data_IF_870106504697
#
_entry.id   IF_870106504697
#
_cell.length_a   1.000
_cell.length_b   1.000
_cell.length_c   1.000
_cell.angle_alpha   90.00
_cell.angle_beta   90.00
_cell.angle_gamma   90.00
#
_symmetry.space_group_name_H-M   'P 1'
#
loop_
_entity.id
_entity.type
_entity.pdbx_description
1 polymer ?
#
# COMPACT_ATOMS: atom_id res chain seq x y z
N UNK A 1 -21.13 0.02 -18.34
CA UNK A 1 -20.35 1.52 -18.30
C UNK A 1 -19.22 1.90 -19.36
N UNK A 2 -19.94 2.41 -20.48
CA UNK A 2 -19.60 3.35 -21.09
C UNK A 2 -18.10 4.37 -21.15
N UNK A 3 -18.12 4.94 -19.71
CA UNK A 3 -17.10 5.87 -20.25
C UNK A 3 -16.79 6.13 -18.81
N UNK A 4 -15.03 5.86 -18.11
CA UNK A 4 -14.57 5.91 -17.29
C UNK A 4 -13.18 6.65 -17.24
N UNK A 5 -12.22 6.96 -16.47
CA UNK A 5 -11.29 7.54 -16.27
C UNK A 5 -10.44 6.63 -14.85
N UNK A 6 -9.64 6.08 -15.33
CA UNK A 6 -8.87 5.76 -14.47
C UNK A 6 -7.51 6.88 -14.05
N UNK A 7 -7.34 6.63 -12.40
CA UNK A 7 -6.02 7.58 -12.15
C UNK A 7 -5.44 6.75 -10.73
N UNK A 8 -4.36 7.31 -10.83
CA UNK A 8 -2.66 7.13 -10.04
C UNK A 8 -2.54 7.81 -10.05
N UNK A 9 -1.88 8.09 -8.66
CA UNK A 9 -0.72 9.33 -8.01
C UNK A 9 0.50 8.37 -7.08
N UNK A 10 1.61 8.99 -7.64
CA UNK A 10 3.03 9.11 -6.87
C UNK A 10 3.21 10.27 -5.73
N UNK A 11 3.96 9.50 -4.74
CA UNK A 11 3.63 10.81 -3.52
C UNK A 11 5.38 10.74 -2.82
N UNK A 12 6.32 11.70 -2.13
CA UNK A 12 7.90 12.06 -2.48
C UNK A 12 7.72 11.01 -0.83
N UNK A 13 6.53 11.26 0.02
CA UNK A 13 6.53 10.78 1.35
C UNK A 13 5.52 9.47 1.54
N UNK A 14 5.17 8.93 2.81
CA UNK A 14 4.24 8.30 3.49
C UNK A 14 2.58 9.25 3.43
N UNK A 15 3.16 10.62 3.55
CA UNK A 15 1.89 11.97 3.74
C UNK A 15 1.79 12.02 2.34
N UNK A 16 0.42 11.47 1.76
CA UNK A 16 -0.67 11.85 0.84
C UNK A 16 -0.23 13.25 0.24
N UNK A 17 -0.22 14.12 0.99
CA UNK A 17 -0.40 15.61 1.24
C UNK A 17 0.62 15.45 -0.01
N UNK A 18 1.86 15.30 -0.26
CA UNK A 18 2.93 15.19 -1.09
C UNK A 18 2.94 14.56 -2.63
N UNK A 19 2.21 14.75 -2.57
CA UNK A 19 1.57 13.95 -4.35
C UNK A 19 2.70 14.51 -5.62
N UNK A 20 3.64 14.21 -6.32
CA UNK A 20 4.34 14.54 -7.17
C UNK A 20 4.19 14.23 -8.52
N UNK A 21 3.34 13.46 -8.58
CA UNK A 21 2.79 13.07 -9.90
C UNK A 21 1.66 12.54 -10.76
N UNK A 22 0.28 12.54 -11.72
CA UNK A 22 -0.58 12.05 -11.24
C UNK A 22 -0.26 11.36 -13.20
N UNK A 23 -1.29 10.28 -12.79
CA UNK A 23 -1.54 9.55 -13.78
C UNK A 23 -3.38 9.42 -14.57
N UNK A 24 -3.41 9.65 -15.66
CA UNK A 24 -4.80 9.52 -15.80
C UNK A 24 -4.91 8.91 -17.25
N UNK A 25 -6.28 7.33 -17.55
CA UNK A 25 -6.53 7.67 -18.40
C UNK A 25 -7.88 7.54 -18.48
N UNK A 26 -8.67 7.98 -20.22
CA UNK A 26 -9.95 7.94 -20.13
C UNK A 26 -10.15 6.95 -21.37
N UNK A 27 -11.28 6.08 -20.72
CA UNK A 27 -12.10 4.85 -21.77
C UNK A 27 -13.26 5.21 -22.11
N UNK A 28 -14.15 4.93 -23.19
CA UNK A 28 -15.10 5.20 -23.75
C UNK A 28 -15.45 4.17 -24.74
N UNK A 29 -16.07 3.27 -24.81
CA UNK A 29 -16.38 2.21 -25.50
C UNK A 29 -15.67 1.00 -24.97
N UNK A 30 -14.86 1.18 -24.15
CA UNK A 30 -14.12 -0.14 -23.86
C UNK A 30 -12.34 0.54 -24.83
N UNK A 31 -12.41 1.79 -25.26
CA UNK A 31 -11.07 2.45 -26.17
C UNK A 31 -10.67 3.13 -25.17
N UNK A 32 -9.20 3.10 -25.08
CA UNK A 32 -8.32 4.11 -24.68
C UNK A 32 -8.60 5.63 -25.56
N UNK A 33 -9.03 6.78 -25.12
CA UNK A 33 -9.24 7.48 -26.03
C UNK A 33 -8.48 9.14 -25.62
N UNK A 34 -8.08 8.91 -24.07
CA UNK A 34 -6.99 10.13 -23.96
C UNK A 34 -6.78 9.58 -22.49
N UNK A 35 -4.76 10.03 -23.00
CA UNK A 35 -4.31 10.06 -21.25
C UNK A 35 -3.62 11.10 -20.58
N UNK A 36 -3.12 11.65 -19.65
CA UNK A 36 -2.44 12.31 -19.39
C UNK A 36 -1.68 12.28 -18.43
N UNK A 37 -0.51 12.55 -18.05
CA UNK A 37 0.57 12.99 -17.63
C UNK A 37 1.25 13.64 -16.71
N UNK A 38 1.43 14.33 -15.75
CA UNK A 38 2.24 15.48 -14.75
C UNK A 38 2.97 14.90 -13.74
N UNK A 39 3.80 15.56 -13.55
CA UNK A 39 4.69 15.66 -12.72
C UNK A 39 3.93 16.94 -11.50
N UNK A 40 3.88 16.93 -10.47
CA UNK A 40 2.85 17.83 -9.53
C UNK A 40 4.45 18.45 -8.63
N UNK A 41 3.97 19.43 -7.98
CA UNK A 41 5.21 20.07 -7.12
C UNK A 41 4.66 19.85 -5.98
N UNK A 42 5.06 19.18 -4.80
CA UNK A 42 4.30 18.62 -3.67
C UNK A 42 4.29 20.39 -2.64
N UNK A 43 3.38 20.16 -1.48
CA UNK A 43 3.22 21.18 -0.47
C UNK A 43 3.02 20.10 0.55
N UNK A 44 4.07 20.69 1.32
CA UNK A 44 5.07 22.15 1.32
C UNK A 44 6.33 21.41 0.80
N UNK A 45 6.79 22.01 -0.08
CA UNK A 45 8.15 21.82 -1.44
C UNK A 45 9.08 21.68 -0.57
N UNK A 46 9.08 21.92 1.01
CA UNK A 46 10.33 21.98 1.61
C UNK A 46 10.49 20.10 2.56
N UNK A 47 9.90 19.18 2.19
CA UNK A 47 10.28 17.80 2.34
C UNK A 47 10.94 17.17 1.51
N UNK A 48 11.90 16.14 2.08
CA UNK A 48 12.55 15.36 0.80
C UNK A 48 12.08 13.87 0.97
N UNK A 49 12.78 13.59 -0.46
CA UNK A 49 11.69 12.52 -0.74
C UNK A 49 11.80 11.49 -0.25
N UNK A 50 10.75 10.27 0.69
CA UNK A 50 11.62 9.14 0.96
C UNK A 50 11.07 8.18 -0.32
N UNK A 51 10.49 8.34 -0.99
CA UNK A 51 9.57 7.16 -2.41
C UNK A 51 10.64 7.42 -3.30
N UNK A 52 11.86 8.13 -3.58
CA UNK A 52 12.25 8.56 -4.75
C UNK A 52 12.76 6.71 -5.31
N UNK A 53 12.91 5.82 -4.05
CA UNK A 53 13.80 4.53 -4.52
C UNK A 53 12.45 3.30 -4.99
N UNK A 54 11.42 4.39 -4.89
CA UNK A 54 10.07 3.01 -5.58
C UNK A 54 9.89 4.06 -6.88
N UNK A 55 9.82 5.13 -7.27
CA UNK A 55 9.00 5.57 -8.52
C UNK A 55 9.84 6.65 -9.31
N UNK A 56 11.13 6.93 -8.75
CA UNK A 56 12.31 7.58 -9.30
C UNK A 56 12.33 9.02 -9.44
N UNK A 57 11.53 9.15 -9.22
CA UNK A 57 10.44 10.56 -9.15
C UNK A 57 11.80 11.81 -7.63
N UNK A 58 12.41 12.50 -7.90
CA UNK A 58 12.82 13.69 -7.54
C UNK A 58 12.26 14.93 -7.07
N UNK A 59 12.74 15.58 -5.73
CA UNK A 59 12.26 17.13 -5.22
C UNK A 59 13.04 17.97 -6.68
N UNK A 60 14.00 17.53 -6.96
CA UNK A 60 14.17 18.51 -8.12
C UNK A 60 13.44 18.74 -9.90
N UNK A 61 13.09 17.39 -9.86
CA UNK A 61 12.47 17.01 -10.95
C UNK A 61 10.65 17.59 -10.73
N UNK A 62 10.17 17.87 -9.71
CA UNK A 62 8.77 18.57 -9.43
C UNK A 62 9.40 20.12 -9.23
N UNK A 63 10.44 20.87 -8.70
CA UNK A 63 10.51 22.34 -8.25
C UNK A 63 10.19 23.11 -9.04
N UNK A 64 9.37 22.68 -10.27
CA UNK A 64 9.28 23.69 -11.46
C UNK A 64 8.33 22.91 -12.20
N UNK A 65 7.36 21.93 -11.23
CA UNK A 65 5.98 21.23 -12.11
C UNK A 65 4.74 22.47 -11.73
N UNK A 66 3.80 22.58 -12.12
CA UNK A 66 2.38 22.73 -11.56
C UNK A 66 2.04 22.63 -10.37
N UNK A 67 1.67 22.96 -9.17
CA UNK A 67 0.94 22.61 -8.74
C UNK A 67 -0.16 22.15 -8.12
N UNK A 68 -0.60 20.79 -7.53
CA UNK A 68 -1.90 20.45 -7.80
C UNK A 68 -3.11 21.03 -7.63
N UNK A 69 -3.01 22.37 -7.11
CA UNK A 69 -4.12 23.38 -7.77
C UNK A 69 -3.98 23.87 -8.79
N UNK A 70 -3.06 24.31 -9.60
CA UNK A 70 -3.30 24.48 -11.00
C UNK A 70 -3.80 23.36 -11.92
N UNK A 71 -3.32 21.98 -11.35
CA UNK A 71 -3.74 20.97 -12.48
C UNK A 71 -5.43 20.57 -11.71
N UNK A 72 -6.12 20.90 -11.14
CA UNK A 72 -6.99 20.63 -10.28
C UNK A 72 -8.13 20.94 -11.59
N UNK A 73 -8.05 22.17 -12.37
CA UNK A 73 -9.38 22.38 -13.13
C UNK A 73 -9.40 21.64 -14.21
N UNK A 74 -8.15 21.09 -14.59
CA UNK A 74 -8.04 20.21 -15.68
C UNK A 74 -8.52 18.87 -15.38
N UNK A 75 -7.74 18.75 -14.46
CA UNK A 75 -8.26 16.85 -13.86
C UNK A 75 -9.76 16.99 -14.11
N UNK A 76 -10.75 18.00 -12.78
CA UNK A 76 -11.86 18.02 -13.17
C UNK A 76 -12.53 17.38 -14.76
N UNK A 77 -11.85 18.49 -15.70
CA UNK A 77 -12.80 18.56 -16.81
C UNK A 77 -12.41 16.85 -17.67
N UNK A 78 -11.38 16.81 -16.95
CA UNK A 78 -10.59 15.32 -17.77
C UNK A 78 -11.77 14.42 -17.28
N UNK A 79 -12.21 14.31 -16.01
CA UNK A 79 -12.81 13.37 -15.24
C UNK A 79 -14.73 13.80 -15.47
N UNK A 80 -14.75 15.06 -16.16
CA UNK A 80 -16.03 15.20 -16.57
C UNK A 80 -17.10 13.84 -16.64
N UNK A 81 -18.28 13.86 -16.04
CA UNK A 81 -19.41 12.75 -16.37
C UNK A 81 -18.66 11.52 -16.41
N UNK A 82 -17.84 11.07 -15.89
CA UNK A 82 -16.75 9.78 -16.05
C UNK A 82 -16.64 9.35 -15.03
N UNK A 83 -16.98 7.88 -14.34
CA UNK A 83 -17.06 7.37 -13.34
C UNK A 83 -15.50 6.92 -13.00
N UNK A 84 -14.73 7.52 -11.98
CA UNK A 84 -13.37 7.45 -11.35
C UNK A 84 -12.93 5.35 -11.35
N UNK A 85 -12.36 5.34 -11.53
CA UNK A 85 -11.29 3.95 -11.40
C UNK A 85 -10.08 4.29 -10.95
N UNK A 86 -10.19 2.99 -9.68
CA UNK A 86 -8.51 2.67 -9.23
C UNK A 86 -8.42 1.71 -8.51
N UNK A 87 -7.35 1.72 -8.55
CA UNK A 87 -6.24 0.45 -7.46
C UNK A 87 -6.18 0.25 -6.27
N UNK A 88 -7.29 -0.20 -5.35
CA UNK A 88 -6.69 0.44 -3.80
C UNK A 88 -6.55 1.71 -3.34
N UNK A 89 -7.96 2.10 -3.34
CA UNK A 89 -8.75 3.64 -3.68
C UNK A 89 -8.25 4.72 -2.48
N UNK A 90 -7.72 3.89 -1.35
CA UNK A 90 -7.10 4.86 0.04
C UNK A 90 -6.37 5.76 -0.15
N UNK A 91 -5.23 5.35 -1.03
CA UNK A 91 -4.25 6.60 -1.74
C UNK A 91 -5.02 7.77 -2.22
N UNK A 92 -5.57 7.53 -3.24
CA UNK A 92 -6.18 8.02 -4.51
C UNK A 92 -7.01 8.95 -3.73
N UNK A 93 -7.95 8.56 -2.54
CA UNK A 93 -9.23 8.99 -1.58
C UNK A 93 -7.95 9.96 -1.01
N UNK A 94 -7.17 9.76 -0.74
CA UNK A 94 -6.21 10.47 0.68
C UNK A 94 -5.36 11.31 0.02
N UNK A 95 -5.13 11.65 -0.97
CA UNK A 95 -4.59 12.80 -2.13
C UNK A 95 -5.41 13.54 -2.49
N UNK A 96 -6.10 13.34 -2.77
CA UNK A 96 -7.17 13.83 -3.43
C UNK A 96 -8.05 15.11 -2.63
N UNK A 97 -8.05 14.25 -0.97
CA UNK A 97 -8.63 14.79 -0.14
C UNK A 97 -8.44 15.96 0.46
N UNK A 98 -7.02 15.57 1.05
CA UNK A 98 -5.99 16.26 1.46
C UNK A 98 -5.51 17.95 0.23
N UNK A 99 -5.26 17.51 -0.71
CA UNK A 99 -4.95 18.49 -1.93
C UNK A 99 -5.85 19.28 -1.66
N UNK A 100 -7.29 18.94 -2.07
CA UNK A 100 -8.48 19.82 -2.15
C UNK A 100 -9.04 20.47 -1.03
N UNK A 101 -8.56 19.93 0.23
CA UNK A 101 -8.52 20.93 1.39
C UNK A 101 -7.40 22.14 1.50
N UNK A 102 -6.35 21.71 1.12
CA UNK A 102 -5.35 22.40 1.40
C UNK A 102 -5.34 24.09 0.36
N UNK A 103 -6.01 23.59 -0.74
CA UNK A 103 -6.14 24.35 -1.91
C UNK A 103 -7.75 25.12 -1.71
N UNK A 104 -8.60 24.87 -0.49
CA UNK A 104 -9.51 25.42 -0.41
C UNK A 104 -10.67 25.01 -1.45
N UNK A 105 -10.44 24.05 -1.78
CA UNK A 105 -11.56 23.37 -2.95
C UNK A 105 -12.34 22.28 -2.68
N UNK A 106 -12.77 22.36 -1.66
CA UNK A 106 -14.39 21.49 -1.19
C UNK A 106 -14.83 21.15 -1.70
N UNK A 107 -15.52 22.35 -2.40
CA UNK A 107 -16.85 22.55 -3.74
C UNK A 107 -16.31 21.21 -5.09
N UNK A 108 -14.91 20.75 -4.90
CA UNK A 108 -14.48 20.16 -6.62
C UNK A 108 -15.29 18.80 -6.37
N UNK A 109 -15.71 18.29 -7.63
CA UNK A 109 -16.12 17.57 -7.73
C UNK A 109 -15.19 16.21 -7.55
N UNK A 110 -13.90 16.48 -7.61
CA UNK A 110 -13.08 15.39 -6.92
C UNK A 110 -12.55 15.78 -5.31
N UNK A 111 -12.81 16.38 -5.07
CA UNK A 111 -13.36 16.19 -3.34
C UNK A 111 -14.32 15.29 -2.66
N UNK A 112 -13.57 14.14 -2.34
CA UNK A 112 -14.22 12.62 -1.75
C UNK A 112 -15.15 12.22 -2.86
N UNK A 113 -14.34 12.08 -4.56
CA UNK A 113 -15.08 11.38 -5.14
C UNK A 113 -15.56 9.77 -4.98
N UNK A 114 -17.01 9.13 -5.64
CA UNK A 114 -17.54 8.12 -5.56
C UNK A 114 -16.37 6.96 -6.27
N UNK A 115 -15.75 6.04 -6.60
CA UNK A 115 -14.66 5.53 -6.76
C UNK A 115 -15.60 3.98 -7.13
N UNK A 116 -14.96 3.41 -7.91
CA UNK A 116 -14.54 1.77 -8.80
C UNK A 116 -12.98 1.49 -8.41
N UNK A 117 -13.60 0.49 -7.13
CA UNK A 117 -12.13 -0.16 -7.04
C UNK A 117 -11.81 -1.64 -7.37
N UNK A 118 -11.11 -1.48 -8.23
CA UNK A 118 -10.47 -3.29 -8.82
C UNK A 118 -10.00 -3.78 -7.83
N UNK A 119 -9.81 -3.44 -6.94
CA UNK A 119 -8.75 -3.96 -5.88
C UNK A 119 -9.91 -5.34 -5.08
N UNK A 120 -10.92 -4.44 -5.27
CA UNK A 120 -12.71 -5.02 -4.81
C UNK A 120 -13.08 -6.50 -6.05
N UNK A 121 -12.55 -6.32 -6.54
CA UNK A 121 -12.32 -7.40 -7.96
C UNK A 121 -11.44 -8.64 -7.84
N UNK A 122 -10.13 -7.84 -7.39
CA UNK A 122 -9.14 -9.14 -7.62
C UNK A 122 -8.66 -9.67 -6.33
N UNK A 123 -8.56 -8.94 -5.52
CA UNK A 123 -8.05 -8.93 -3.53
C UNK A 123 -7.05 -8.70 -3.66
N UNK A 124 -5.31 -8.51 -4.74
CA UNK A 124 -4.56 -8.93 -5.41
C UNK A 124 -3.66 -6.88 -5.35
N UNK A 125 -2.56 -7.26 -5.47
CA UNK A 125 -1.90 -6.04 -5.97
C UNK A 125 -1.95 -5.91 -7.77
N UNK A 126 -1.67 -4.47 -7.77
CA UNK A 126 -1.82 -4.29 -9.35
C UNK A 126 -1.23 -5.37 -9.88
N UNK A 127 0.27 -5.07 -9.66
CA UNK A 127 0.90 -6.48 -10.35
C UNK A 127 0.86 -7.60 -9.91
N UNK A 128 0.09 -8.12 -9.45
CA UNK A 128 -0.14 -9.61 -9.47
C UNK A 128 -1.71 -9.70 -9.94
N UNK A 129 -2.41 -8.60 -9.87
CA UNK A 129 -3.60 -8.41 -10.91
C UNK A 129 -3.76 -8.37 -12.46
N UNK A 130 -2.89 -7.81 -12.60
CA UNK A 130 -1.98 -7.37 -14.48
C UNK A 130 -1.28 -8.94 -14.56
N UNK A 131 -0.35 -9.31 -14.09
CA UNK A 131 0.29 -10.64 -14.80
C UNK A 131 -0.70 -11.79 -14.45
N UNK A 132 -1.57 -12.15 -13.34
CA UNK A 132 -3.33 -12.62 -13.68
C UNK A 132 -3.95 -12.54 -14.93
N UNK A 133 -4.18 -11.17 -15.22
CA UNK A 133 -4.58 -10.83 -16.31
C UNK A 133 -3.97 -10.69 -17.73
N UNK A 134 -3.08 -10.93 -17.75
CA UNK A 134 -2.18 -10.73 -18.93
C UNK A 134 -1.78 -9.61 -19.10
N UNK A 135 -1.89 -8.75 -18.40
CA UNK A 135 -1.70 -7.43 -18.72
C UNK A 135 -0.07 -6.86 -18.76
N UNK A 136 0.37 -6.39 -19.44
CA UNK A 136 1.96 -5.88 -19.45
C UNK A 136 1.82 -4.98 -18.46
N UNK A 137 2.52 -4.50 -17.69
CA UNK A 137 2.57 -3.32 -17.01
C UNK A 137 4.17 -3.56 -16.93
N UNK A 138 4.08 -2.37 -18.03
CA UNK A 138 6.03 -1.68 -18.09
C UNK A 138 6.62 -1.36 -17.46
N UNK A 139 6.70 -0.33 -16.63
CA UNK A 139 7.00 0.47 -15.44
C UNK A 139 5.95 0.46 -14.23
N UNK A 140 5.83 -0.70 -13.36
CA UNK A 140 5.60 -0.26 -12.41
C UNK A 140 6.01 0.81 -11.19
N UNK A 141 5.14 1.75 -10.81
CA UNK A 141 4.92 3.05 -10.13
C UNK A 141 6.19 4.09 -10.56
N UNK A 142 5.01 4.54 -12.23
CA UNK A 142 4.90 5.04 -12.93
C UNK A 142 3.22 5.44 -12.83
N UNK A 143 2.93 6.68 -12.47
CA UNK A 143 1.40 6.91 -12.44
C UNK A 143 0.72 7.01 -13.58
N UNK A 144 1.11 6.99 -14.92
CA UNK A 144 0.16 7.15 -15.88
C UNK A 144 0.30 5.24 -16.30
N UNK A 145 1.19 4.50 -16.25
CA UNK A 145 1.39 3.55 -16.56
C UNK A 145 0.65 2.48 -15.32
N UNK A 146 0.94 2.54 -14.47
CA UNK A 146 -0.51 2.24 -13.53
C UNK A 146 -1.80 2.64 -13.37
N UNK A 147 -2.25 3.88 -13.75
CA UNK A 147 -3.89 3.97 -14.66
C UNK A 147 -4.00 3.39 -15.73
N UNK A 148 -3.24 3.42 -16.02
CA UNK A 148 -3.31 2.53 -17.74
C UNK A 148 -3.56 0.97 -17.31
N UNK A 149 -2.43 0.43 -16.58
CA UNK A 149 -2.73 -0.86 -16.23
C UNK A 149 -4.40 -0.77 -15.28
N UNK A 150 -4.45 0.16 -14.90
CA UNK A 150 -5.62 -0.27 -13.97
C UNK A 150 -7.01 -0.13 -14.84
N UNK A 151 -7.05 0.67 -16.04
CA UNK A 151 -7.81 0.59 -16.78
C UNK A 151 -8.12 -0.34 -17.72
N UNK A 152 -7.17 -1.06 -18.18
CA UNK A 152 -7.34 -2.66 -18.75
C UNK A 152 -8.01 -3.50 -17.78
N UNK A 153 -7.31 -3.30 -16.64
CA UNK A 153 -8.10 -4.49 -15.85
C UNK A 153 -9.15 -4.00 -15.12
N UNK A 154 -9.58 -3.10 -15.44
CA UNK A 154 -10.85 -2.68 -15.38
C UNK A 154 -11.67 -3.36 -16.44
N UNK A 155 -11.51 -2.63 -17.43
CA UNK A 155 -11.85 -3.22 -18.65
C UNK A 155 -12.43 -4.94 -18.65
N UNK A 156 -11.54 -5.99 -18.16
CA UNK A 156 -11.58 -7.21 -18.00
C UNK A 156 -12.22 -7.70 -17.16
N UNK A 157 -12.44 -7.12 -16.22
CA UNK A 157 -13.29 -7.05 -15.13
C UNK A 157 -14.40 -6.90 -15.07
N UNK A 158 -15.15 -5.70 -16.26
CA UNK A 158 -16.47 -5.82 -16.97
C UNK A 158 -16.69 -6.76 -17.85
N UNK A 159 -15.90 -7.31 -18.10
CA UNK A 159 -15.77 -8.22 -19.52
C UNK A 159 -16.13 -9.74 -19.09
N UNK A 160 -16.11 -9.70 -17.99
CA UNK A 160 -16.39 -10.80 -16.77
C UNK A 160 -14.87 -12.08 -17.06
N UNK A 161 -14.09 -11.29 -17.48
CA UNK A 161 -12.97 -12.16 -17.87
C UNK A 161 -12.09 -12.65 -16.49
N UNK A 162 -12.26 -11.70 -15.72
CA UNK A 162 -11.76 -11.90 -14.21
C UNK A 162 -13.15 -11.96 -13.39
N UNK A 163 -13.31 -13.39 -12.47
CA UNK A 163 -13.84 -13.72 -11.56
C UNK A 163 -13.40 -13.43 -10.27
N UNK A 164 -14.35 -12.57 -9.54
CA UNK A 164 -14.05 -12.78 -8.25
C UNK A 164 -13.52 -14.08 -7.68
N UNK A 165 -12.55 -13.95 -6.86
CA UNK A 165 -12.56 -15.08 -6.11
C UNK A 165 -13.30 -15.63 -5.63
N UNK A 166 -13.90 -16.37 -5.47
CA UNK A 166 -14.91 -17.01 -4.18
C UNK A 166 -14.47 -16.96 -2.60
N UNK A 167 -15.18 -16.04 -2.53
CA UNK A 167 -15.19 -15.51 -0.75
C UNK A 167 -14.29 -17.36 0.40
N UNK A 168 -14.90 -18.48 -0.22
CA UNK A 168 -14.79 -19.21 0.21
C UNK A 168 -13.60 -19.99 -0.19
N UNK A 169 -12.89 -19.57 -1.64
CA UNK A 169 -11.90 -19.79 -2.16
C UNK A 169 -10.91 -19.23 -1.95
N UNK A 170 -10.92 -17.57 -1.52
CA UNK A 170 -10.05 -17.23 -0.98
C UNK A 170 -9.68 -17.09 0.61
N UNK A 171 -10.66 -17.56 1.20
CA UNK A 171 -9.94 -18.20 2.37
C UNK A 171 -8.77 -19.45 2.35
N UNK A 172 -8.68 -20.34 0.87
CA UNK A 172 -7.78 -21.28 0.35
C UNK A 172 -6.69 -20.39 0.12
N UNK A 173 -5.87 -18.84 -0.54
CA UNK A 173 -5.42 -18.62 -1.11
C UNK A 173 -4.63 -17.24 -0.43
N UNK A 174 -4.40 -17.37 0.90
CA UNK A 174 -3.52 -16.73 1.15
C UNK A 174 -3.75 -15.17 1.60
N UNK A 175 -5.22 -15.17 1.38
CA UNK A 175 -5.56 -13.49 1.91
C UNK A 175 -5.99 -13.69 3.90
N UNK A 176 -5.05 -13.76 4.51
CA UNK A 176 -5.25 -14.17 5.76
C UNK A 176 -6.12 -12.64 6.24
N UNK A 177 -8.01 -12.89 6.14
CA UNK A 177 -8.20 -11.71 7.21
C UNK A 177 -7.38 -11.82 8.56
N UNK A 178 -6.82 -10.04 9.06
CA UNK A 178 -6.13 -10.03 10.33
C UNK A 178 -6.95 -10.49 11.04
N UNK A 179 -5.98 -11.80 11.81
CA UNK A 179 -6.36 -12.66 12.83
C UNK A 179 -6.03 -11.65 14.07
N UNK A 180 -7.38 -10.63 14.55
CA UNK A 180 -7.23 -9.71 16.13
C UNK A 180 -6.69 -10.73 16.89
N UNK A 181 -6.94 -12.08 17.22
CA UNK A 181 -6.16 -12.77 18.04
C UNK A 181 -4.90 -12.75 18.14
N UNK A 182 -3.82 -12.92 16.84
CA UNK A 182 -2.63 -12.93 16.78
C UNK A 182 -1.93 -11.74 17.90
N UNK A 183 -2.80 -10.63 17.82
CA UNK A 183 -2.30 -9.48 18.46
C UNK A 183 -2.79 -9.41 20.15
N UNK A 184 -3.53 -11.00 20.66
CA UNK A 184 -3.67 -10.65 22.24
C UNK A 184 -2.82 -11.60 22.69
N UNK A 185 -2.44 -11.21 24.39
CA UNK A 185 -1.79 -12.26 24.92
C UNK A 185 -2.63 -12.90 25.74
N UNK A 186 -1.69 -14.37 25.03
CA UNK A 186 -2.15 -15.76 25.67
C UNK A 186 -1.32 -15.87 27.17
N UNK A 187 -2.14 -16.72 28.06
CA UNK A 187 -1.90 -16.94 29.34
C UNK A 187 -1.22 -18.17 29.28
N UNK A 188 -0.12 -17.82 30.19
CA UNK A 188 0.65 -19.56 30.45
C UNK A 188 0.76 -20.59 29.68
N UNK A 189 -0.56 -21.43 30.14
CA UNK A 189 -1.65 -22.66 29.80
C UNK A 189 -1.37 -22.53 28.66
N UNK A 190 -1.40 -21.69 27.25
CA UNK A 190 -0.93 -21.81 25.94
C UNK A 190 -0.43 -21.75 25.40
N UNK A 191 1.04 -21.41 26.01
CA UNK A 191 1.88 -21.18 25.37
C UNK A 191 3.22 -23.03 24.96
N UNK A 192 3.58 -22.33 23.99
CA UNK A 192 4.77 -23.82 23.71
C UNK A 192 5.71 -23.94 25.21
N UNK A 193 6.02 -23.00 25.36
CA UNK A 193 7.16 -22.76 26.31
C UNK A 193 7.28 -20.67 27.02
N UNK A 194 7.75 -20.89 28.05
CA UNK A 194 7.55 -19.85 28.72
C UNK A 194 9.16 -19.38 29.14
N UNK A 195 10.13 -20.44 29.02
CA UNK A 195 11.70 -20.21 28.74
C UNK A 195 12.34 -19.59 27.84
N UNK A 196 11.63 -18.95 26.90
CA UNK A 196 12.21 -18.49 25.40
C UNK A 196 12.43 -16.37 25.53
N UNK A 197 13.57 -16.62 24.91
CA UNK A 197 13.69 -14.96 24.81
C UNK A 197 13.15 -13.76 24.49
N UNK A 198 11.46 -14.38 23.44
CA UNK A 198 10.49 -13.80 23.40
C UNK A 198 9.55 -13.66 24.41
N UNK A 199 9.75 -14.51 25.59
CA UNK A 199 8.16 -14.30 26.61
C UNK A 199 8.43 -13.15 27.15
N UNK A 200 6.56 -12.24 27.36
CA UNK A 200 6.56 -11.25 27.65
C UNK A 200 7.35 -9.77 26.68
N UNK A 201 7.73 -10.27 25.67
CA UNK A 201 8.49 -9.08 24.88
C UNK A 201 7.65 -8.36 23.83
N UNK A 202 7.58 -7.14 23.77
CA UNK A 202 6.51 -6.34 22.87
C UNK A 202 7.43 -6.47 21.68
N UNK A 203 6.45 -7.22 20.34
CA UNK A 203 7.16 -6.93 19.43
C UNK A 203 6.26 -6.89 18.37
N UNK A 204 6.82 -6.06 17.14
CA UNK A 204 6.57 -5.68 16.14
C UNK A 204 7.07 -6.45 14.96
N UNK A 205 6.52 -6.70 13.79
CA UNK A 205 6.72 -7.49 12.73
C UNK A 205 6.49 -6.77 11.83
N UNK A 206 7.66 -6.60 10.74
CA UNK A 206 7.35 -5.43 9.35
C UNK A 206 8.27 -5.85 7.80
N UNK A 207 8.25 -6.04 7.18
CA UNK A 207 8.74 -6.77 6.15
C UNK A 207 8.05 -7.89 5.62
N UNK A 208 8.99 -8.75 4.41
CA UNK A 208 8.34 -9.49 4.18
C UNK A 208 9.53 -10.84 4.58
N UNK A 209 9.03 -12.01 4.65
CA UNK A 209 9.90 -12.94 5.27
C UNK A 209 9.96 -14.49 4.20
N UNK A 210 11.09 -14.71 3.99
CA UNK A 210 11.51 -15.80 2.82
C UNK A 210 11.11 -16.98 3.56
N UNK A 211 11.39 -17.39 5.08
CA UNK A 211 11.28 -18.37 6.04
C UNK A 211 9.15 -18.36 6.12
N UNK A 212 8.94 -17.53 6.06
CA UNK A 212 7.40 -17.61 6.03
C UNK A 212 6.94 -17.25 4.79
N UNK A 213 6.90 -17.44 3.55
CA UNK A 213 6.30 -16.73 2.19
C UNK A 213 5.15 -16.18 2.71
N UNK A 214 4.34 -15.52 1.92
CA UNK A 214 2.92 -15.32 1.95
C UNK A 214 2.68 -14.93 3.26
N UNK A 215 2.48 -15.71 4.26
CA UNK A 215 2.12 -16.15 5.36
C UNK A 215 2.84 -15.44 6.85
N UNK A 216 3.01 -14.07 6.56
CA UNK A 216 3.11 -13.56 8.19
C UNK A 216 2.29 -13.80 9.58
N UNK A 217 1.17 -14.42 9.40
CA UNK A 217 0.14 -14.98 10.36
C UNK A 217 1.19 -16.09 11.19
N UNK A 218 1.18 -16.80 10.20
CA UNK A 218 2.35 -17.95 10.75
C UNK A 218 3.20 -17.57 11.90
N UNK A 219 4.60 -16.98 11.65
CA UNK A 219 5.41 -15.48 11.95
C UNK A 219 4.46 -15.31 13.50
N UNK A 220 3.77 -14.43 13.16
CA UNK A 220 2.94 -13.92 14.06
C UNK A 220 2.73 -15.02 15.12
N UNK A 221 1.46 -16.19 14.92
CA UNK A 221 1.02 -17.32 15.73
C UNK A 221 2.43 -17.71 16.40
N UNK A 222 3.64 -18.48 15.69
CA UNK A 222 4.80 -18.95 16.08
C UNK A 222 5.38 -17.79 17.63
N UNK A 223 5.50 -16.73 17.26
CA UNK A 223 6.05 -15.38 18.46
C UNK A 223 5.60 -15.54 19.35
N UNK A 224 3.92 -15.69 19.16
CA UNK A 224 2.98 -15.55 20.35
C UNK A 224 2.77 -16.72 20.95
N UNK A 225 2.76 -17.69 20.49
CA UNK A 225 3.16 -19.21 21.02
C UNK A 225 4.62 -19.18 22.18
N UNK A 226 5.21 -18.53 21.95
CA UNK A 226 7.05 -18.15 22.44
C UNK A 226 6.48 -17.28 23.40
N UNK A 227 5.39 -16.82 23.81
CA UNK A 227 5.22 -15.88 25.05
C UNK A 227 5.05 -14.55 23.87
N UNK A 228 5.75 -14.07 22.81
CA UNK A 228 5.62 -12.59 22.30
C UNK A 228 4.12 -11.97 22.45
N UNK A 229 4.44 -11.01 22.38
CA UNK A 229 3.08 -9.30 22.48
C UNK A 229 3.14 -8.85 21.30
N UNK A 230 2.86 -9.57 20.47
CA UNK A 230 2.46 -9.10 18.88
C UNK A 230 1.68 -7.35 18.87
N UNK A 231 2.64 -6.57 18.23
CA UNK A 231 1.75 -5.41 18.18
C UNK A 231 1.67 -4.79 16.43
N UNK A 232 0.14 -4.49 17.20
CA UNK A 232 -0.36 -3.68 15.63
C UNK A 232 0.26 -2.53 15.00
N UNK A 233 0.71 -1.96 15.77
CA UNK A 233 1.83 -0.52 15.30
C UNK A 233 2.98 -0.26 16.29
N UNK A 234 3.98 0.60 15.80
CA UNK A 234 5.36 1.13 16.79
C UNK A 234 4.75 1.52 17.83
N UNK A 235 4.73 1.88 19.20
CA UNK A 235 4.75 2.59 20.01
C UNK A 235 5.43 2.60 20.70
N UNK A 236 5.59 3.11 22.33
CA UNK A 236 6.57 3.24 23.18
C UNK A 236 6.86 2.29 23.67
N UNK A 237 6.26 1.29 24.11
CA UNK A 237 5.93 -0.14 24.70
C UNK A 237 6.93 -0.90 23.64
N UNK A 238 7.11 -0.54 22.35
CA UNK A 238 8.07 -1.88 21.59
C UNK A 238 9.57 -1.74 22.26
N UNK A 239 9.36 -3.15 22.44
CA UNK A 239 11.13 -3.45 22.99
C UNK A 239 11.82 -4.29 21.52
N UNK A 240 11.38 -4.74 20.69
CA UNK A 240 11.56 -5.80 19.40
C UNK A 240 10.94 -5.00 18.27
N UNK A 241 11.71 -5.09 17.39
CA UNK A 241 11.59 -4.74 15.96
C UNK A 241 12.30 -6.28 14.77
N UNK A 242 11.05 -7.20 14.71
CA UNK A 242 11.96 -8.16 13.73
C UNK A 242 11.46 -7.68 11.77
N UNK A 243 12.46 -7.25 11.77
CA UNK A 243 12.44 -6.60 10.60
C UNK A 243 12.76 -7.67 8.99
N UNK A 244 11.85 -7.69 7.76
CA UNK A 244 12.20 -8.17 7.10
C UNK A 244 12.37 -7.64 5.52
N UNK A 245 12.46 -8.11 4.54
CA UNK A 245 13.02 -7.47 3.18
C UNK A 245 11.48 -7.34 3.02
N UNK A 246 12.11 -5.92 2.27
CA UNK A 246 11.26 -4.77 1.84
C UNK A 246 10.28 -3.70 2.89
N UNK A 247 10.65 -3.87 4.44
CA UNK A 247 9.65 -3.23 5.34
C UNK A 247 9.99 -1.88 4.90
N UNK A 248 8.61 -1.22 5.68
CA UNK A 248 8.23 0.00 4.79
C UNK A 248 8.99 1.14 5.61
N UNK A 249 9.30 2.45 4.74
CA UNK A 249 10.38 3.09 5.43
C UNK A 249 9.75 3.62 6.16
N UNK A 250 8.35 4.46 6.40
CA UNK A 250 8.07 4.79 7.49
C UNK A 250 7.75 4.53 8.88
N UNK A 251 7.91 2.60 8.69
CA UNK A 251 7.79 1.88 10.27
C UNK A 251 9.65 2.34 10.49
N UNK A 252 10.21 2.11 9.61
CA UNK A 252 11.75 1.96 9.69
C UNK A 252 12.31 3.03 10.41
N UNK A 253 11.87 4.42 9.44
CA UNK A 253 12.22 5.77 10.06
C UNK A 253 11.75 6.22 11.64
N UNK A 254 10.64 5.89 12.42
CA UNK A 254 10.22 5.29 13.04
C UNK A 254 11.19 4.72 13.72
N UNK A 255 11.30 3.39 13.31
CA UNK A 255 12.46 2.85 14.68
C UNK A 255 13.86 3.42 14.83
N UNK A 256 14.68 4.29 13.45
CA UNK A 256 15.68 5.14 13.54
C UNK A 256 15.53 5.84 14.87
N UNK A 257 14.38 6.33 15.38
CA UNK A 257 14.34 7.47 16.06
C UNK A 257 14.04 6.44 17.82
N UNK A 258 13.83 5.62 17.72
CA UNK A 258 14.08 4.61 18.94
C UNK A 258 14.78 3.60 19.48
N UNK A 259 16.32 4.49 19.87
CA UNK A 259 17.37 3.71 19.88
C UNK A 259 17.22 2.18 20.95
N UNK A 260 16.15 2.34 21.60
CA UNK A 260 16.17 1.45 22.71
C UNK A 260 15.58 0.29 21.95
N UNK A 261 14.66 0.23 21.19
CA UNK A 261 13.93 -1.08 20.22
C UNK A 261 15.11 -1.53 19.49
N UNK A 262 15.57 -3.24 20.04
CA UNK A 262 15.93 -3.92 19.66
C UNK A 262 15.86 -4.33 18.28
N UNK A 263 16.25 -4.31 16.99
CA UNK A 263 16.02 -4.34 15.82
C UNK A 263 16.89 -6.02 15.48
N UNK A 264 15.68 -7.01 15.08
CA UNK A 264 16.46 -8.56 14.97
C UNK A 264 15.78 -8.62 13.25
N UNK A 265 17.26 -8.98 12.48
CA UNK A 265 17.30 -9.34 11.03
C UNK A 265 16.24 -10.92 10.81
N UNK A 266 15.54 -11.23 9.94
CA UNK A 266 15.30 -12.63 9.83
C UNK A 266 16.46 -14.06 9.91
N UNK A 267 17.72 -13.39 9.45
CA UNK A 267 18.68 -14.68 9.44
C UNK A 267 18.92 -15.00 11.26
N UNK A 268 19.18 -13.53 12.09
CA UNK A 268 19.09 -13.80 13.46
C UNK A 268 17.88 -14.14 14.09
N UNK A 269 16.34 -13.98 13.41
CA UNK A 269 15.53 -14.77 14.15
C UNK A 269 15.36 -16.13 13.56
N UNK A 270 16.00 -16.47 12.88
CA UNK A 270 15.79 -17.91 12.47
C UNK A 270 16.44 -18.66 13.42
N UNK A 271 18.17 -18.32 13.79
CA UNK A 271 18.95 -18.40 14.41
C UNK A 271 18.28 -18.61 15.62
N UNK A 272 17.67 -17.47 16.41
CA UNK A 272 16.78 -17.65 17.57
C UNK A 272 15.99 -18.98 17.88
N UNK A 273 15.08 -19.02 17.28
CA UNK A 273 13.92 -20.18 16.89
C UNK A 273 14.33 -21.46 16.82
N UNK A 274 15.58 -21.93 15.70
CA UNK A 274 16.20 -23.09 15.82
C UNK A 274 17.12 -23.31 17.22
N UNK A 275 17.33 -22.60 18.06
CA UNK A 275 17.98 -22.41 19.29
C UNK A 275 16.82 -23.36 20.47
N UNK A 276 15.51 -22.37 20.10
CA UNK A 276 14.67 -23.05 20.90
C UNK A 276 14.01 -24.75 20.49
N UNK A 277 14.27 -24.99 19.35
CA UNK A 277 13.65 -26.12 19.11
C UNK A 277 14.82 -27.08 19.38
N UNK A 278 15.67 -26.83 20.00
CA UNK A 278 16.57 -28.00 20.43
C UNK A 278 16.75 -28.33 21.65
#
# INVERSE_FOLDING_TARGET
MDKFVAIDFEHLTPNHETACSVGMVKVINKVIVQEFYSLIKPVPDDRKSLNTHVHGITEEMCANAPTFGDLLPYMEKFTDGCAIVVHNHGTEKSVLEKACRYYGKTDSPLYQPSFIDTYNSTGKSLEESCKQAGIELKKHHNALEDARACAELYMKVQGGEIVKPNPDAASSMGYQKKDSSLYELLPDEKLERTDTPFYHKHIITTGEFRSYPNNRNALLKKLQLLGAINLKSITKSTEWAIVGEGAGPSKMEKLAQMPEVRIIHEEELMEMLGSIEQ
#
